data_IF_615604819940
#
_entry.id   IF_615604819940
#
_cell.length_a   1.000
_cell.length_b   1.000
_cell.length_c   1.000
_cell.angle_alpha   90.00
_cell.angle_beta   90.00
_cell.angle_gamma   90.00
#
_symmetry.space_group_name_H-M   'P 1'
#
loop_
_entity.id
_entity.type
_entity.pdbx_description
1 polymer ?
#
# COMPACT_ATOMS: atom_id res chain seq x y z
N UNK A 1 -1.07 27.06 1.35
CA UNK A 1 -0.37 27.22 2.36
C UNK A 1 -1.03 26.42 3.20
N UNK A 2 -0.38 25.43 4.48
CA UNK A 2 -0.58 24.87 5.18
C UNK A 2 -0.63 25.24 6.40
N UNK A 3 -1.22 25.62 7.48
CA UNK A 3 -0.74 25.93 8.72
C UNK A 3 -1.56 24.87 10.16
N UNK A 4 -0.55 24.30 10.97
CA UNK A 4 -1.27 23.38 11.71
C UNK A 4 -1.64 24.83 12.93
N UNK A 5 -2.67 24.24 13.61
CA UNK A 5 -3.19 25.29 14.99
C UNK A 5 -3.06 24.41 15.72
N UNK A 6 -3.39 24.59 17.39
CA UNK A 6 -3.32 24.21 18.42
C UNK A 6 -3.82 24.69 19.81
N UNK A 7 -4.87 24.55 20.36
CA UNK A 7 -5.18 24.91 21.74
C UNK A 7 -4.54 24.89 22.97
N UNK A 8 -4.46 25.47 23.70
CA UNK A 8 -3.88 25.42 25.32
C UNK A 8 -4.69 25.10 26.16
N UNK A 9 -6.14 25.65 25.90
CA UNK A 9 -7.22 25.06 27.05
C UNK A 9 -7.84 23.85 26.58
N UNK A 10 -7.75 22.92 27.27
CA UNK A 10 -8.86 21.94 27.03
C UNK A 10 -10.06 22.52 26.78
N UNK A 11 -11.01 21.38 25.93
CA UNK A 11 -12.43 21.88 25.43
C UNK A 11 -12.39 23.63 24.13
N UNK A 12 -11.17 23.92 23.77
CA UNK A 12 -11.49 24.95 22.78
C UNK A 12 -11.01 24.37 21.08
N UNK A 13 -12.06 24.19 20.45
CA UNK A 13 -11.54 23.59 19.11
C UNK A 13 -10.55 24.58 18.34
N UNK A 14 -9.60 24.31 18.17
CA UNK A 14 -8.77 25.24 17.59
C UNK A 14 -8.71 25.26 16.23
N UNK A 15 -8.73 24.76 15.13
CA UNK A 15 -9.51 24.66 14.04
C UNK A 15 -10.70 25.87 13.91
N UNK A 16 -11.78 25.55 14.47
CA UNK A 16 -13.03 26.49 14.73
C UNK A 16 -12.34 27.58 15.22
N UNK A 17 -11.60 27.96 16.27
CA UNK A 17 -11.71 29.13 16.75
C UNK A 17 -10.18 29.53 15.59
N UNK A 18 -10.06 29.00 14.57
CA UNK A 18 -9.54 29.79 13.68
C UNK A 18 -10.20 30.34 12.44
N UNK A 19 -11.01 29.67 11.84
CA UNK A 19 -12.17 29.13 10.89
C UNK A 19 -12.92 30.23 10.83
N UNK A 20 -13.40 30.32 12.55
CA UNK A 20 -15.22 31.02 12.34
C UNK A 20 -16.27 30.44 11.69
N UNK A 21 -17.40 30.92 12.38
CA UNK A 21 -19.02 30.56 11.96
C UNK A 21 -18.35 30.30 10.12
N UNK A 22 -18.79 29.20 9.66
CA UNK A 22 -19.30 29.05 7.99
C UNK A 22 -17.81 29.90 7.45
N UNK A 23 -16.87 29.55 8.49
CA UNK A 23 -15.37 30.49 7.47
C UNK A 23 -15.08 31.21 7.20
N UNK A 24 -15.77 32.45 8.15
CA UNK A 24 -15.70 33.85 7.78
C UNK A 24 -14.53 34.44 8.11
N UNK A 25 -13.53 33.86 9.02
CA UNK A 25 -12.68 34.31 9.69
C UNK A 25 -11.66 34.09 8.51
N UNK A 26 -11.83 33.27 7.50
CA UNK A 26 -10.20 32.33 6.96
C UNK A 26 -10.85 33.24 5.91
N UNK A 27 -11.73 32.86 5.34
CA UNK A 27 -11.96 33.80 4.00
C UNK A 27 -11.70 34.99 3.89
N UNK A 28 -11.75 35.96 5.07
CA UNK A 28 -11.24 36.99 5.23
C UNK A 28 -9.33 37.43 4.58
N UNK A 29 -8.84 36.38 5.66
CA UNK A 29 -7.45 36.38 5.41
C UNK A 29 -7.32 36.19 4.02
N UNK A 30 -8.16 34.89 3.30
CA UNK A 30 -7.83 34.22 1.76
C UNK A 30 -8.37 35.76 1.15
N UNK A 31 -8.77 36.38 1.22
CA UNK A 31 -9.35 37.44 0.03
C UNK A 31 -7.88 38.80 0.35
N UNK A 32 -7.44 38.91 1.63
CA UNK A 32 -6.51 40.06 1.57
C UNK A 32 -5.35 39.17 1.13
N UNK A 33 -5.37 38.21 0.70
CA UNK A 33 -3.88 37.28 0.23
C UNK A 33 -4.38 36.80 -1.29
N UNK A 34 -5.26 38.00 -1.84
CA UNK A 34 -5.65 38.04 -3.18
C UNK A 34 -6.23 36.40 -3.82
N UNK A 35 -7.12 35.95 -2.39
CA UNK A 35 -7.51 34.36 -3.08
C UNK A 35 -6.35 33.05 -3.03
N UNK A 36 -5.03 33.35 -2.34
CA UNK A 36 -4.29 32.22 -1.84
C UNK A 36 -5.30 31.34 -0.84
N UNK A 37 -5.73 30.36 -1.21
CA UNK A 37 -5.68 29.17 -0.39
C UNK A 37 -5.12 28.66 0.72
N UNK A 38 -5.70 29.21 2.21
CA UNK A 38 -5.33 28.05 3.32
C UNK A 38 -5.63 27.26 3.98
N UNK A 39 -5.32 25.91 4.19
CA UNK A 39 -5.46 24.89 4.57
C UNK A 39 -5.27 25.43 6.40
N UNK A 40 -6.64 25.11 7.18
CA UNK A 40 -6.30 25.15 8.47
C UNK A 40 -6.45 23.70 8.98
N UNK A 41 -5.32 22.66 9.86
CA UNK A 41 -5.75 21.84 10.54
C UNK A 41 -5.14 21.74 11.44
N UNK A 42 -5.41 20.90 12.63
CA UNK A 42 -5.01 20.75 13.92
C UNK A 42 -3.68 20.01 13.91
N UNK A 43 -3.38 20.77 14.35
CA UNK A 43 -1.80 20.05 15.57
C UNK A 43 -2.23 19.09 16.24
N UNK A 44 -1.02 17.87 16.38
CA UNK A 44 -1.55 16.75 17.27
C UNK A 44 -0.14 16.67 17.60
N UNK A 45 0.29 16.28 19.06
CA UNK A 45 1.69 15.52 20.00
C UNK A 45 1.94 14.28 19.35
N UNK A 46 1.04 13.85 19.02
CA UNK A 46 0.73 12.10 18.53
C UNK A 46 0.98 12.50 16.61
N UNK A 47 2.44 11.93 16.47
CA UNK A 47 2.98 12.29 15.34
C UNK A 47 1.90 11.40 14.14
N UNK A 48 1.43 10.29 14.36
CA UNK A 48 0.30 9.51 13.56
C UNK A 48 -0.82 10.46 12.99
N UNK A 49 -1.33 11.37 14.23
CA UNK A 49 -2.23 11.88 14.04
C UNK A 49 -2.39 13.27 13.64
N UNK A 50 -1.22 13.76 13.52
CA UNK A 50 -0.58 15.04 12.75
C UNK A 50 -0.47 14.66 11.80
N UNK A 51 0.41 13.61 11.21
CA UNK A 51 0.42 13.80 9.61
C UNK A 51 -0.56 13.09 8.89
N UNK A 52 -2.03 12.54 9.52
CA UNK A 52 -2.98 12.31 9.33
C UNK A 52 -3.66 13.70 8.54
N UNK A 53 -3.91 14.79 9.44
CA UNK A 53 -4.69 15.65 9.75
C UNK A 53 -3.77 16.43 8.88
N UNK A 54 -2.46 16.71 8.95
CA UNK A 54 -1.68 17.09 7.39
C UNK A 54 -2.36 17.11 6.08
N UNK A 55 -2.55 15.58 5.85
CA UNK A 55 -2.82 15.13 4.09
C UNK A 55 -4.71 15.52 4.62
N UNK A 56 -5.52 16.36 5.45
CA UNK A 56 -6.43 17.11 4.72
C UNK A 56 -6.68 17.46 3.90
N UNK A 57 -7.80 17.23 2.58
CA UNK A 57 -8.69 16.81 2.94
C UNK A 57 -8.84 15.49 2.60
N UNK A 58 -7.80 14.79 2.34
CA UNK A 58 -7.63 13.41 2.28
C UNK A 58 -8.14 12.85 3.67
N UNK A 59 -8.65 11.53 3.56
CA UNK A 59 -8.99 11.06 4.65
C UNK A 59 -7.65 9.72 4.76
N UNK A 60 -6.78 9.19 5.48
CA UNK A 60 -6.10 8.03 6.18
C UNK A 60 -6.55 7.51 6.16
N UNK A 61 -6.49 6.07 5.93
CA UNK A 61 -7.28 4.45 6.43
C UNK A 61 -6.06 4.35 7.66
N UNK A 62 -4.90 4.37 7.41
CA UNK A 62 -3.94 4.11 8.01
C UNK A 62 -2.21 4.82 7.71
N UNK A 63 -1.57 4.83 9.24
CA UNK A 63 0.07 5.60 8.37
C UNK A 63 0.67 4.77 9.94
N UNK A 64 1.53 4.12 9.33
CA UNK A 64 2.96 3.75 9.37
C UNK A 64 4.07 4.42 9.73
N UNK A 65 4.92 4.44 10.34
CA UNK A 65 5.97 5.47 10.93
C UNK A 65 7.33 4.42 10.92
N UNK A 66 7.99 4.91 9.95
CA UNK A 66 9.54 4.66 10.11
C UNK A 66 10.48 5.97 10.85
N UNK A 67 11.00 5.81 11.79
CA UNK A 67 11.54 6.75 12.70
C UNK A 67 12.89 6.89 12.29
N UNK A 68 13.06 5.81 12.02
CA UNK A 68 14.46 6.02 11.97
C UNK A 68 14.92 6.70 10.31
N UNK A 69 14.22 6.59 9.48
CA UNK A 69 14.11 6.79 8.44
C UNK A 69 13.67 8.55 8.19
N UNK A 70 12.71 8.35 9.37
CA UNK A 70 11.55 9.81 8.86
C UNK A 70 10.40 9.66 7.76
N UNK A 71 10.45 8.91 7.57
CA UNK A 71 9.50 8.17 6.51
C UNK A 71 7.84 7.52 7.05
N UNK A 72 6.93 7.92 6.96
CA UNK A 72 5.51 7.87 6.96
C UNK A 72 4.87 7.10 5.59
N UNK A 73 4.60 5.93 5.96
CA UNK A 73 3.73 5.59 4.94
C UNK A 73 2.56 5.40 5.18
N UNK A 74 1.56 6.32 4.00
CA UNK A 74 0.14 6.67 4.27
C UNK A 74 -0.73 5.94 3.11
N UNK A 75 -1.99 4.89 4.26
CA UNK A 75 -2.83 4.34 3.13
C UNK A 75 -4.08 5.34 2.79
N UNK A 76 -4.28 5.45 1.46
CA UNK A 76 -5.30 6.34 1.21
C UNK A 76 -6.54 5.72 0.40
N UNK A 77 -7.32 5.80 0.95
CA UNK A 77 -8.78 5.35 -0.31
C UNK A 77 -8.33 5.45 -1.81
N UNK A 78 -8.25 4.52 -2.84
CA UNK A 78 -7.84 4.44 -4.00
C UNK A 78 -9.05 6.38 -4.56
N UNK A 79 -9.85 6.27 -4.40
CA UNK A 79 -10.71 7.35 -4.74
C UNK A 79 -10.12 8.83 -4.14
N UNK A 80 -9.51 8.80 -3.01
CA UNK A 80 -9.08 10.15 -2.49
C UNK A 80 -7.24 9.84 -2.97
N UNK A 81 -6.52 9.44 -3.74
CA UNK A 81 -5.29 9.19 -4.15
C UNK A 81 -4.98 10.95 -4.35
N UNK A 82 -5.46 11.07 -5.65
CA UNK A 82 -5.44 12.30 -6.02
C UNK A 82 -5.52 13.41 -5.40
N UNK A 83 -6.25 13.76 -4.23
CA UNK A 83 -6.33 15.11 -3.00
C UNK A 83 -5.26 14.63 -2.04
N UNK A 84 -4.85 13.41 -1.95
CA UNK A 84 -3.99 12.89 -1.06
C UNK A 84 -2.56 13.75 -1.76
N UNK A 85 -2.36 13.15 -2.69
CA UNK A 85 -1.03 14.00 -3.27
C UNK A 85 -1.54 15.08 -3.87
N UNK A 86 -2.71 15.63 -4.21
CA UNK A 86 -2.91 17.21 -4.72
C UNK A 86 -2.37 17.25 -5.89
N UNK A 87 -2.51 18.71 -6.49
CA UNK A 87 -2.05 19.13 -7.55
C UNK A 87 -0.70 18.47 -7.81
N UNK A 88 0.34 18.20 -8.77
CA UNK A 88 1.69 18.33 -8.58
C UNK A 88 2.06 18.09 -7.57
N UNK A 89 1.87 17.11 -6.73
CA UNK A 89 2.48 16.91 -5.54
C UNK A 89 2.01 17.59 -4.70
N UNK A 90 1.49 18.94 -4.96
CA UNK A 90 0.94 20.19 -3.81
C UNK A 90 0.87 19.90 -2.06
N UNK A 91 0.04 18.68 -2.49
CA UNK A 91 -0.57 18.68 -1.00
C UNK A 91 0.19 17.83 -0.17
N UNK A 92 0.79 16.64 -0.57
CA UNK A 92 1.62 15.86 0.16
C UNK A 92 3.44 16.75 0.30
N UNK A 93 3.71 17.23 -0.44
CA UNK A 93 4.80 18.68 -0.25
C UNK A 93 4.56 19.49 0.74
N UNK A 94 2.97 20.02 1.01
CA UNK A 94 3.23 21.16 1.80
C UNK A 94 3.05 20.24 3.74
N UNK A 95 2.19 19.25 3.45
CA UNK A 95 2.41 18.08 4.61
C UNK A 95 4.35 17.85 5.20
N UNK A 96 4.42 17.25 4.36
CA UNK A 96 6.09 17.04 4.58
C UNK A 96 6.72 18.46 5.10
N UNK A 97 6.82 19.41 4.54
CA UNK A 97 6.82 20.86 5.06
C UNK A 97 6.63 21.16 6.50
N UNK A 98 5.10 20.79 6.63
CA UNK A 98 4.27 21.24 7.71
C UNK A 98 4.67 20.03 8.93
N UNK A 99 5.12 18.82 8.87
CA UNK A 99 5.12 17.59 9.45
C UNK A 99 6.77 17.36 9.81
N UNK A 100 7.47 17.46 8.97
CA UNK A 100 9.19 16.89 8.73
C UNK A 100 9.26 15.67 8.57
N UNK A 101 8.24 14.94 8.28
CA UNK A 101 8.74 13.73 7.39
C UNK A 101 8.16 13.54 6.41
N UNK A 102 8.58 12.72 5.26
CA UNK A 102 8.40 12.35 4.33
C UNK A 102 7.38 11.43 4.18
N UNK A 103 6.61 11.49 3.27
CA UNK A 103 5.08 10.78 3.03
C UNK A 103 5.16 10.11 1.95
N UNK A 104 5.16 9.00 2.12
CA UNK A 104 4.81 8.12 1.05
C UNK A 104 3.36 7.54 1.18
N UNK A 105 2.97 7.54 0.20
CA UNK A 105 1.20 7.57 0.04
C UNK A 105 0.90 6.18 -0.92
N UNK A 106 0.01 5.19 -0.72
CA UNK A 106 -0.43 4.86 -0.93
C UNK A 106 -1.79 3.60 -1.33
N UNK A 107 -1.88 3.50 -2.01
CA UNK A 107 -3.40 2.94 -2.02
C UNK A 107 -3.49 1.61 -1.62
N UNK A 108 -4.44 0.72 -0.75
CA UNK A 108 -5.03 -0.67 -0.55
C UNK A 108 -4.14 -1.35 -1.51
N UNK A 109 -4.47 -1.75 -2.45
CA UNK A 109 -3.96 -2.45 -3.82
C UNK A 109 -2.71 -2.73 -3.40
N UNK A 110 -1.81 -1.56 -3.48
CA UNK A 110 -0.45 -1.70 -3.86
C UNK A 110 0.24 -1.83 -2.24
N UNK A 111 -0.32 -2.47 -1.38
CA UNK A 111 0.11 -3.01 -0.19
C UNK A 111 0.14 -4.60 -0.50
N UNK A 112 -1.48 -5.01 -1.20
CA UNK A 112 -1.74 -6.84 -1.08
C UNK A 112 -0.29 -6.94 -1.78
N UNK A 113 0.21 -5.98 -2.86
CA UNK A 113 1.60 -6.49 -3.61
C UNK A 113 3.03 -6.64 -2.62
N UNK A 114 2.84 -5.76 -1.58
CA UNK A 114 4.19 -5.64 -1.07
C UNK A 114 4.07 -6.10 0.14
N UNK A 115 3.17 -6.78 0.53
CA UNK A 115 3.20 -8.10 1.98
C UNK A 115 3.34 -9.16 1.47
N UNK A 116 3.20 -9.53 -0.01
CA UNK A 116 4.65 -10.45 0.04
C UNK A 116 6.22 -10.29 0.03
N UNK A 117 6.28 -8.94 -0.61
CA UNK A 117 8.03 -8.39 -0.81
C UNK A 117 8.18 -8.42 1.28
N UNK A 118 7.29 -7.75 2.07
CA UNK A 118 7.77 -7.80 3.68
C UNK A 118 7.79 -9.07 4.21
N UNK A 119 7.02 -10.23 3.87
CA UNK A 119 6.98 -11.53 4.35
C UNK A 119 8.42 -12.28 3.79
N UNK A 120 8.85 -11.56 2.50
CA UNK A 120 10.25 -12.23 2.24
C UNK A 120 11.05 -11.96 3.00
N UNK A 121 11.22 -10.43 3.54
CA UNK A 121 12.10 -9.99 4.28
C UNK A 121 12.05 -10.33 5.49
N UNK A 122 11.31 -10.35 5.78
CA UNK A 122 11.29 -11.07 7.35
C UNK A 122 11.43 -12.83 7.66
N UNK A 123 10.84 -13.22 6.63
CA UNK A 123 11.79 -14.93 6.31
C UNK A 123 13.08 -14.58 5.64
N UNK A 124 13.86 -13.77 5.58
CA UNK A 124 15.31 -14.09 5.49
C UNK A 124 16.43 -14.66 4.04
N UNK A 125 14.70 -14.52 3.23
CA UNK A 125 15.16 -14.98 1.87
C UNK A 125 15.63 -14.32 0.89
N UNK A 126 16.95 -15.01 0.23
CA UNK A 126 17.62 -13.81 -0.78
C UNK A 126 16.88 -13.18 -1.91
N UNK A 127 17.47 -12.23 -2.14
CA UNK A 127 16.85 -11.06 -3.48
C UNK A 127 16.29 -12.38 -4.66
N UNK A 128 15.72 -11.85 -5.07
CA UNK A 128 15.13 -12.35 -6.29
C UNK A 128 15.83 -12.41 -7.35
N UNK A 129 16.66 -13.21 -8.02
CA UNK A 129 17.82 -12.81 -9.22
C UNK A 129 16.73 -12.35 -10.67
N UNK A 130 17.45 -11.12 -11.04
CA UNK A 130 16.72 -10.53 -12.02
C UNK A 130 16.23 -11.50 -13.03
N UNK A 131 16.37 -12.33 -13.33
CA UNK A 131 16.00 -13.29 -14.47
C UNK A 131 14.23 -13.88 -14.06
N UNK A 132 14.19 -13.94 -12.64
CA UNK A 132 13.12 -14.48 -12.68
C UNK A 132 11.74 -13.55 -12.56
N UNK A 133 12.23 -11.96 -12.22
CA UNK A 133 10.86 -11.05 -12.53
C UNK A 133 10.80 -10.96 -14.19
N UNK A 134 11.84 -10.90 -14.71
CA UNK A 134 12.03 -11.35 -16.32
C UNK A 134 10.54 -12.50 -16.70
N UNK A 135 10.81 -13.24 -15.86
CA UNK A 135 9.95 -14.73 -16.46
C UNK A 135 7.97 -14.29 -15.74
N UNK A 136 7.79 -13.29 -15.53
CA UNK A 136 6.72 -12.42 -15.36
C UNK A 136 5.95 -13.39 -14.23
N UNK A 137 6.83 -13.82 -12.96
CA UNK A 137 5.96 -14.62 -11.78
C UNK A 137 6.34 -14.02 -10.75
N UNK A 138 4.82 -13.86 -10.44
CA UNK A 138 4.39 -12.99 -9.00
C UNK A 138 4.51 -13.71 -7.76
N UNK A 139 5.00 -13.38 -6.31
CA UNK A 139 4.87 -14.50 -5.27
C UNK A 139 3.70 -14.35 -4.86
N UNK A 140 2.88 -15.48 -4.41
CA UNK A 140 1.70 -15.60 -3.46
C UNK A 140 2.16 -16.41 -2.68
N UNK A 141 1.79 -15.76 -1.01
CA UNK A 141 1.54 -16.76 0.05
C UNK A 141 0.77 -17.75 0.18
N UNK A 142 1.21 -19.23 0.58
CA UNK A 142 0.23 -19.82 1.14
C UNK A 142 -0.43 -19.98 2.39
N UNK A 143 -1.55 -20.16 2.02
CA UNK A 143 -2.14 -19.99 3.30
C UNK A 143 -2.53 -20.97 4.29
N UNK A 144 -3.43 -20.56 5.53
CA UNK A 144 -2.87 -21.87 6.48
C UNK A 144 -3.70 -23.35 5.97
N UNK A 145 -4.74 -22.60 5.16
CA UNK A 145 -5.89 -24.27 4.29
C UNK A 145 -4.84 -24.64 3.17
N UNK A 146 -3.71 -24.21 2.77
CA UNK A 146 -3.14 -24.50 1.82
C UNK A 146 -3.06 -24.08 0.58
N UNK A 147 -3.76 -22.65 0.44
CA UNK A 147 -4.54 -22.20 -0.89
C UNK A 147 -3.49 -20.65 -1.23
N UNK A 148 -3.80 -20.65 -2.31
CA UNK A 148 -3.15 -19.26 -2.96
C UNK A 148 -4.13 -18.58 -4.04
N UNK A 149 -3.73 -17.20 -3.52
CA UNK A 149 -4.89 -15.92 -4.56
C UNK A 149 -4.45 -15.66 -5.32
N UNK A 150 -4.65 -16.04 -6.88
CA UNK A 150 -4.64 -15.27 -7.62
C UNK A 150 -5.44 -14.65 -8.75
N UNK A 151 -5.51 -13.49 -8.89
CA UNK A 151 -6.57 -12.48 -9.81
C UNK A 151 -8.07 -12.33 -9.05
N UNK A 152 -8.02 -12.58 -7.82
CA UNK A 152 -9.22 -12.41 -7.06
C UNK A 152 -10.18 -13.96 -6.60
N UNK A 153 -9.29 -15.39 -7.59
CA UNK A 153 -9.85 -16.63 -7.58
C UNK A 153 -8.70 -17.35 -6.28
N UNK A 154 -9.12 -18.32 -5.72
CA UNK A 154 -8.35 -19.30 -4.74
C UNK A 154 -8.23 -20.63 -5.66
N UNK A 155 -7.02 -21.23 -5.28
CA UNK A 155 -6.12 -22.22 -6.02
C UNK A 155 -5.50 -23.38 -4.79
N UNK A 156 -5.90 -24.10 -4.77
CA UNK A 156 -5.33 -25.38 -3.88
C UNK A 156 -5.99 -26.58 -3.47
N UNK A 157 -5.97 -27.52 -2.92
CA UNK A 157 -5.02 -27.43 -1.92
C UNK A 157 -3.54 -27.81 -2.21
N UNK A 158 -2.48 -27.28 -1.69
CA UNK A 158 -1.32 -26.78 -2.56
C UNK A 158 -0.46 -28.26 -1.36
N UNK A 159 0.34 -28.60 -1.75
CA UNK A 159 1.71 -29.70 -0.55
C UNK A 159 1.52 -29.21 0.43
N UNK A 160 1.06 -29.99 1.87
CA UNK A 160 1.14 -29.28 3.20
C UNK A 160 2.81 -28.47 3.56
N UNK A 161 4.11 -28.69 2.79
CA UNK A 161 4.94 -28.54 3.30
C UNK A 161 5.31 -26.93 2.93
N UNK A 162 4.29 -27.05 1.77
CA UNK A 162 4.73 -24.83 1.27
C UNK A 162 3.16 -24.56 2.55
N UNK A 163 2.65 -24.87 3.33
CA UNK A 163 1.77 -23.93 4.01
C UNK A 163 2.46 -22.83 4.87
N UNK A 164 1.77 -22.16 4.72
CA UNK A 164 2.97 -20.75 5.10
C UNK A 164 3.52 -20.14 4.11
N UNK A 165 4.51 -20.55 3.46
CA UNK A 165 5.57 -20.52 2.58
C UNK A 165 5.31 -19.55 1.01
N UNK A 166 6.17 -18.86 0.59
CA UNK A 166 6.14 -18.19 -0.66
C UNK A 166 6.25 -18.58 -1.71
N UNK A 167 5.10 -18.96 -2.47
CA UNK A 167 5.47 -19.76 -3.53
C UNK A 167 5.60 -18.62 -4.82
N UNK A 168 6.18 -19.00 -6.08
CA UNK A 168 5.95 -17.80 -7.46
C UNK A 168 4.73 -18.44 -8.12
N UNK A 169 4.27 -17.76 -8.48
CA UNK A 169 3.21 -18.00 -9.30
C UNK A 169 3.30 -17.82 -11.28
N UNK A 170 2.95 -17.92 -11.99
CA UNK A 170 3.05 -17.70 -13.40
C UNK A 170 1.55 -18.44 -14.24
N UNK A 171 0.94 -17.15 -14.86
CA UNK A 171 -0.17 -17.50 -15.75
C UNK A 171 0.20 -17.71 -17.07
N UNK A 172 0.24 -18.91 -17.53
CA UNK A 172 0.66 -18.96 -19.12
C UNK A 172 -0.38 -19.89 -19.71
N UNK A 173 -1.18 -19.44 -20.70
CA UNK A 173 -2.00 -20.02 -21.51
C UNK A 173 -3.32 -20.55 -20.45
N UNK A 174 -3.46 -19.95 -19.37
CA UNK A 174 -4.90 -20.14 -18.74
C UNK A 174 -4.33 -21.53 -17.91
N UNK A 175 -3.11 -21.78 -17.25
CA UNK A 175 -3.11 -22.00 -16.12
C UNK A 175 -2.20 -21.38 -15.24
N UNK A 176 -2.57 -22.21 -14.25
CA UNK A 176 -1.69 -21.44 -12.90
C UNK A 176 -0.58 -22.09 -12.82
N UNK A 177 1.00 -21.67 -12.73
CA UNK A 177 1.50 -22.76 -12.73
C UNK A 177 2.48 -22.11 -10.94
N UNK A 178 2.38 -22.71 -10.44
CA UNK A 178 3.14 -22.37 -8.66
C UNK A 178 4.53 -24.10 -8.86
N UNK A 179 5.21 -22.66 -8.19
CA UNK A 179 6.62 -22.78 -8.19
C UNK A 179 7.17 -23.01 -6.81
N UNK A 180 7.96 -23.32 -6.37
CA UNK A 180 8.98 -23.15 -4.93
C UNK A 180 10.41 -23.46 -5.57
N UNK A 181 11.11 -22.79 -4.97
CA UNK A 181 12.49 -23.65 -4.79
C UNK A 181 12.92 -23.70 -6.63
N UNK A 182 12.38 -23.33 -7.18
CA UNK A 182 12.95 -23.39 -8.39
C UNK A 182 12.23 -24.19 -9.19
N UNK A 183 11.20 -25.46 -8.62
CA UNK A 183 10.74 -26.28 -8.96
C UNK A 183 9.23 -26.43 -9.23
N UNK A 184 8.39 -27.22 -10.14
CA UNK A 184 7.08 -26.88 -10.50
C UNK A 184 6.88 -27.27 -9.41
N UNK A 185 5.46 -26.96 -9.40
CA UNK A 185 4.92 -27.64 -7.15
C UNK A 185 3.47 -28.25 -7.71
N UNK A 186 2.89 -27.10 -8.23
CA UNK A 186 1.22 -27.35 -8.62
C UNK A 186 1.05 -26.92 -10.00
N UNK A 187 -0.40 -27.25 -10.27
CA UNK A 187 -0.57 -26.43 -11.44
C UNK A 187 -1.87 -26.81 -11.65
N UNK A 188 -2.76 -25.76 -11.88
CA UNK A 188 -4.28 -25.57 -12.40
C UNK A 188 -4.95 -24.77 -13.03
N UNK A 189 -5.79 -25.48 -13.64
CA UNK A 189 -6.75 -24.54 -14.53
C UNK A 189 -7.22 -23.29 -13.88
N UNK A 190 -6.99 -22.07 -15.06
CA UNK A 190 -7.50 -20.91 -14.44
C UNK A 190 -8.62 -20.63 -14.62
N UNK A 191 -9.34 -21.31 -15.38
CA UNK A 191 -10.61 -21.26 -15.19
C UNK A 191 -12.25 -22.14 -14.40
N UNK A 192 -11.43 -23.14 -14.38
CA UNK A 192 -12.40 -24.25 -13.55
C UNK A 192 -11.94 -24.38 -12.25
N UNK A 193 -10.61 -24.25 -11.98
CA UNK A 193 -9.93 -23.96 -10.48
C UNK A 193 -9.19 -25.45 -10.74
N UNK A 194 -9.18 -26.17 -11.27
CA UNK A 194 -8.88 -27.78 -11.51
C UNK A 194 -7.46 -28.35 -11.46
N UNK A 195 -6.93 -28.65 -10.26
CA UNK A 195 -5.40 -28.99 -10.41
C UNK A 195 -5.22 -30.32 -11.79
N UNK A 196 -4.17 -29.28 -12.51
CA UNK A 196 -3.45 -30.27 -13.46
C UNK A 196 -2.21 -30.97 -13.32
N UNK A 197 -2.34 -31.92 -13.45
CA UNK A 197 -1.14 -32.98 -13.47
C UNK A 197 0.67 -31.99 -13.89
N UNK A 198 1.16 -32.34 -13.03
CA UNK A 198 2.86 -31.88 -13.27
C UNK A 198 3.30 -32.56 -14.48
N UNK A 199 3.58 -32.11 -15.71
CA UNK A 199 4.27 -32.25 -16.52
C UNK A 199 5.55 -33.63 -15.97
N UNK A 200 5.09 -34.39 -16.86
CA UNK A 200 6.15 -35.35 -16.65
C UNK A 200 7.16 -35.17 -17.95
N UNK A 201 8.31 -35.58 -17.42
CA UNK A 201 9.32 -35.20 -18.75
C UNK A 201 9.26 -35.55 -20.46
N UNK A 202 9.05 -34.33 -21.17
CA UNK A 202 8.96 -34.36 -22.44
C UNK A 202 10.55 -33.97 -22.66
N UNK A 203 11.43 -34.73 -22.41
CA UNK A 203 12.43 -34.56 -23.18
C UNK A 203 13.42 -36.16 -22.80
N UNK A 204 12.95 -36.73 -23.15
CA UNK A 204 13.27 -38.60 -23.77
C UNK A 204 12.74 -39.37 -24.67
N UNK A 205 12.16 -39.14 -26.16
CA UNK A 205 12.60 -39.60 -27.07
C UNK A 205 12.86 -38.45 -28.27
N UNK A 206 13.96 -38.63 -28.43
CA UNK A 206 14.36 -38.26 -29.78
C UNK A 206 15.42 -39.75 -29.72
N UNK A 207 15.09 -40.70 -30.57
CA UNK A 207 15.60 -41.54 -31.41
C UNK A 207 15.78 -41.18 -32.71
#
# INVERSE_FOLDING_TARGET
SKVAVAARQEKVDPVGACVGVRGVRIQNIVTELSGEKIDVIEWSPDTRTFISNALSPAKPISVFLNEDEKVARVIVPTDQMSQAIGKDGQNARLAYKLTGWRIDIKDPESIRDQEGLFLRAAAGLPEMPQDMMALGRQPRLVRGDGTISVRDREFGPLPSDLILKSVDVEIVDGVVNVYYDRELRARYDFETGRALPLAEEQASHVS
#
